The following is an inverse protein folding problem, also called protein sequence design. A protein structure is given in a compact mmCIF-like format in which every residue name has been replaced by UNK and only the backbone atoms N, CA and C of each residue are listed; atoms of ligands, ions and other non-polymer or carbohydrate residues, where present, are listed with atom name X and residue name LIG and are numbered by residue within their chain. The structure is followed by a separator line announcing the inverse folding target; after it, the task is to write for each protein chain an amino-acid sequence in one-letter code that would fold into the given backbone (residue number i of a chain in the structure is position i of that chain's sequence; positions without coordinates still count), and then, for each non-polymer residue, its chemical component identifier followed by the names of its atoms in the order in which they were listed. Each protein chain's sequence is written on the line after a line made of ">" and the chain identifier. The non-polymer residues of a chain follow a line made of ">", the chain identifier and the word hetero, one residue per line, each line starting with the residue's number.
data_IF_289771356084
#
_entry.id   IF_289771356084
#
_cell.length_a   1.000
_cell.length_b   1.000
_cell.length_c   1.000
_cell.angle_alpha   90.00
_cell.angle_beta   90.00
_cell.angle_gamma   90.00
#
_symmetry.space_group_name_H-M   'P 1'
#
loop_
_entity.id
_entity.type
_entity.pdbx_description
1 polymer ?
#
# COMPACT_ATOMS: atom_id res chain seq x y z
N UNK A 1 -0.57 2.54 -5.54
CA UNK A 1 0.49 2.05 -4.46
C UNK A 1 1.75 2.66 -4.60
N UNK A 2 2.43 2.77 -3.87
CA UNK A 2 3.55 3.36 -3.79
C UNK A 2 4.64 2.66 -2.76
N UNK A 3 6.19 2.95 -3.17
CA UNK A 3 7.10 2.49 -2.36
C UNK A 3 8.68 3.12 -2.59
N UNK A 4 9.00 3.13 -1.64
CA UNK A 4 10.78 3.74 -2.21
C UNK A 4 11.46 2.62 -2.23
N UNK A 5 12.71 2.83 -3.19
CA UNK A 5 13.58 1.54 -3.30
C UNK A 5 15.23 2.40 -3.24
N UNK A 6 15.83 1.36 -2.00
CA UNK A 6 17.12 2.45 -1.69
C UNK A 6 18.08 2.01 -2.59
N UNK A 7 18.06 1.00 -3.08
CA UNK A 7 18.89 0.48 -4.14
C UNK A 7 19.08 1.69 -5.09
N UNK A 8 18.24 2.55 -5.90
CA UNK A 8 18.65 3.41 -6.80
C UNK A 8 17.91 4.99 -6.47
N UNK A 9 17.56 4.73 -5.35
CA UNK A 9 16.94 6.11 -4.39
C UNK A 9 15.76 6.48 -4.95
N UNK A 10 15.13 5.79 -5.54
CA UNK A 10 13.40 5.73 -6.03
C UNK A 10 12.27 5.88 -5.86
N UNK A 11 11.25 6.82 -5.93
CA UNK A 11 10.34 6.39 -5.40
C UNK A 11 9.31 5.68 -6.97
N UNK A 12 8.69 4.43 -6.53
CA UNK A 12 7.99 3.80 -7.03
C UNK A 12 6.39 3.66 -7.44
N UNK A 13 5.78 4.31 -8.20
CA UNK A 13 3.99 4.17 -8.07
C UNK A 13 3.37 2.71 -8.91
N UNK A 14 2.13 2.75 -8.81
CA UNK A 14 1.71 1.55 -9.19
C UNK A 14 0.02 1.83 -9.38
N UNK A 15 -0.28 1.62 -10.73
CA UNK A 15 -1.80 1.67 -10.59
C UNK A 15 -2.26 3.16 -10.41
N UNK A 16 -3.84 3.54 -9.58
CA UNK A 16 -4.31 4.15 -9.39
C UNK A 16 -5.97 4.14 -10.10
N UNK A 17 -6.81 5.68 -9.80
CA UNK A 17 -7.87 6.11 -10.30
C UNK A 17 -7.71 7.34 -10.48
N UNK A 18 -8.62 7.59 -11.96
CA UNK A 18 -8.80 8.71 -12.06
C UNK A 18 -8.84 9.14 -13.31
N UNK A 19 -9.31 9.79 -14.00
CA UNK A 19 -10.01 10.57 -15.15
C UNK A 19 -11.21 8.89 -15.62
N UNK A 20 -11.96 8.76 -14.88
CA UNK A 20 -12.66 7.26 -15.39
C UNK A 20 -12.50 6.17 -15.45
N UNK A 21 -11.04 5.93 -14.97
CA UNK A 21 -10.03 4.91 -15.61
C UNK A 21 -9.12 4.48 -14.21
N UNK A 22 -9.62 2.80 -13.94
CA UNK A 22 -8.01 2.41 -13.02
C UNK A 22 -6.85 2.40 -14.12
N UNK A 23 -6.03 2.49 -13.58
CA UNK A 23 -4.81 2.07 -13.88
C UNK A 23 -3.74 1.57 -13.39
N UNK A 24 -3.01 1.25 -14.69
CA UNK A 24 -1.89 0.08 -14.26
C UNK A 24 -0.45 0.16 -14.75
N UNK A 25 -0.26 1.48 -15.19
CA UNK A 25 0.87 2.56 -15.42
C UNK A 25 1.73 2.20 -13.68
N UNK A 26 3.22 2.37 -14.48
CA UNK A 26 4.68 2.01 -13.48
C UNK A 26 4.83 3.16 -13.40
N UNK A 27 5.60 3.88 -12.43
CA UNK A 27 6.35 5.65 -12.84
C UNK A 27 7.02 5.28 -11.84
N UNK A 28 7.94 5.85 -12.25
CA UNK A 28 9.13 5.78 -11.41
C UNK A 28 9.75 7.04 -11.01
N UNK A 29 9.66 7.92 -9.81
CA UNK A 29 10.72 8.72 -9.42
C UNK A 29 11.95 8.94 -8.70
N UNK A 30 13.18 9.37 -9.51
CA UNK A 30 14.24 9.53 -8.90
C UNK A 30 14.41 10.54 -7.24
N UNK A 31 15.29 10.04 -6.46
CA UNK A 31 15.47 11.57 -5.55
C UNK A 31 16.14 12.54 -5.98
N UNK A 32 15.95 13.86 -6.15
CA UNK A 32 16.84 14.87 -6.52
C UNK A 32 16.45 15.53 -7.58
N UNK A 33 15.70 14.40 -8.63
CA UNK A 33 15.20 15.09 -10.07
C UNK A 33 13.64 15.32 -9.76
N UNK A 34 13.13 14.78 -9.03
CA UNK A 34 11.15 14.76 -8.96
C UNK A 34 10.34 15.10 -9.99
N UNK A 35 10.96 14.23 -11.13
CA UNK A 35 10.84 14.19 -12.49
C UNK A 35 9.89 12.30 -12.52
N UNK A 36 8.87 11.95 -12.47
CA UNK A 36 8.19 10.95 -12.74
C UNK A 36 8.20 10.45 -14.32
N UNK A 37 8.98 9.54 -14.50
CA UNK A 37 8.94 8.80 -15.55
C UNK A 37 8.28 7.03 -15.47
N UNK A 38 7.59 7.14 -16.47
CA UNK A 38 7.08 5.57 -16.93
C UNK A 38 8.45 4.44 -17.25
N UNK A 39 7.85 3.57 -16.51
CA UNK A 39 8.44 2.04 -16.49
C UNK A 39 7.50 1.62 -17.67
N UNK A 40 8.21 1.28 -18.61
CA UNK A 40 7.44 0.37 -19.46
C UNK A 40 7.86 -0.77 -19.08
N UNK A 41 6.50 -2.18 -19.03
CA UNK A 41 6.84 -3.63 -18.56
C UNK A 41 5.78 -4.25 -19.13
N UNK A 42 6.78 -5.38 -19.91
CA UNK A 42 6.19 -6.22 -20.88
C UNK A 42 5.23 -7.43 -19.77
N UNK A 43 3.95 -7.86 -20.32
CA UNK A 43 2.46 -8.21 -19.79
C UNK A 43 1.87 -7.31 -18.45
N UNK A 44 1.02 -6.44 -19.02
CA UNK A 44 0.82 -5.51 -18.13
C UNK A 44 -0.63 -6.43 -17.08
N UNK A 45 -0.01 -5.84 -15.48
CA UNK A 45 -0.91 -6.70 -14.64
C UNK A 45 -2.51 -5.45 -15.18
N UNK A 46 -3.62 -6.16 -14.25
CA UNK A 46 -4.39 -6.20 -14.48
C UNK A 46 -4.83 -4.13 -13.75
N UNK A 47 -5.48 -3.11 -14.37
CA UNK A 47 -5.76 -1.85 -13.20
C UNK A 47 -5.93 -2.21 -12.83
N UNK A 48 -6.02 -1.18 -11.32
CA UNK A 48 -6.21 -1.23 -10.08
C UNK A 48 -5.73 -0.50 -9.11
N UNK A 49 -6.13 0.03 -8.23
CA UNK A 49 -6.31 0.93 -7.18
C UNK A 49 -6.63 0.71 -5.92
N UNK A 50 -5.69 1.19 -4.73
CA UNK A 50 -5.62 0.76 -3.43
C UNK A 50 -4.62 -0.82 -3.03
N UNK A 51 -3.65 -1.26 -3.99
CA UNK A 51 -2.93 -1.71 -4.10
C UNK A 51 -2.04 -1.49 -3.27
N UNK A 52 -1.54 -2.68 -1.90
CA UNK A 52 0.21 -2.44 -1.39
C UNK A 52 1.44 -2.83 -2.45
N UNK A 53 2.12 -2.02 -2.21
CA UNK A 53 3.34 -2.40 -3.11
C UNK A 53 4.97 -2.12 -2.31
N UNK A 54 5.93 -3.37 -2.18
CA UNK A 54 7.03 -3.21 -1.50
C UNK A 54 8.22 -3.73 -2.81
N UNK A 55 9.06 -3.79 -2.42
CA UNK A 55 10.80 -4.11 -3.59
C UNK A 55 11.54 -4.70 -2.55
N UNK A 56 11.49 -6.07 -3.33
CA UNK A 56 12.23 -7.32 -2.46
C UNK A 56 13.06 -7.54 -3.43
N UNK A 57 14.80 -7.04 -3.07
CA UNK A 57 15.89 -7.90 -4.39
C UNK A 57 15.48 -6.46 -5.71
N UNK A 58 14.88 -7.49 -6.97
CA UNK A 58 14.99 -6.61 -7.77
C UNK A 58 13.62 -6.41 -8.49
N UNK A 59 12.93 -7.51 -7.36
CA UNK A 59 11.34 -7.32 -7.83
C UNK A 59 10.22 -6.51 -6.65
N UNK A 60 9.72 -6.11 -7.77
CA UNK A 60 8.79 -4.94 -7.27
C UNK A 60 7.20 -5.83 -7.13
N UNK A 61 7.23 -6.19 -5.51
CA UNK A 61 5.71 -6.89 -5.28
C UNK A 61 4.36 -6.11 -5.25
N UNK A 62 3.45 -7.00 -5.89
CA UNK A 62 2.23 -5.67 -5.77
C UNK A 62 1.02 -6.99 -5.17
N UNK A 63 0.46 -6.71 -3.97
CA UNK A 63 -0.81 -7.43 -3.39
C UNK A 63 -2.05 -6.73 -3.83
N UNK A 64 -3.32 -7.35 -4.60
CA UNK A 64 -4.22 -6.83 -3.55
C UNK A 64 -4.76 -5.75 -4.68
N UNK A 65 -5.34 -4.99 -4.07
CA UNK A 65 -6.28 -4.02 -4.87
C UNK A 65 -7.60 -4.03 -6.08
N UNK A 66 -8.68 -2.81 -5.98
CA UNK A 66 -9.45 -3.04 -6.29
C UNK A 66 -9.53 -2.70 -8.12
N UNK A 67 -10.28 -3.33 -8.84
CA UNK A 67 -10.54 -2.58 -10.46
C UNK A 67 -11.13 -3.65 -11.44
N UNK A 68 -10.58 -3.48 -12.50
CA UNK A 68 -10.95 -4.67 -13.39
C UNK A 68 -10.19 -4.82 -15.14
N UNK A 69 -10.21 -5.83 -15.52
CA UNK A 69 -9.19 -5.95 -16.60
C UNK A 69 -9.21 -5.18 -17.64
N UNK A 70 -10.55 -4.13 -17.72
CA UNK A 70 -10.70 -3.41 -19.36
C UNK A 70 -9.95 -1.79 -18.51
N UNK A 71 -9.78 -1.90 -17.05
CA UNK A 71 -9.46 -0.30 -16.71
C UNK A 71 -10.39 0.69 -16.95
N UNK A 72 -11.86 0.38 -17.03
CA UNK A 72 -12.87 1.34 -17.12
C UNK A 72 -14.14 1.17 -15.55
N UNK A 73 -13.81 2.42 -15.75
CA UNK A 73 -14.99 2.58 -14.42
C UNK A 73 -16.26 1.76 -14.40
N UNK A 74 -17.23 2.50 -15.62
CA UNK A 74 -18.41 1.89 -16.39
C UNK A 74 -18.62 0.40 -16.03
N UNK A 75 -17.64 0.10 -15.84
CA UNK A 75 -17.78 -1.71 -15.55
C UNK A 75 -17.52 -2.49 -14.31
N UNK A 76 -17.99 -3.48 -14.22
CA UNK A 76 -18.17 -3.92 -12.78
C UNK A 76 -16.79 -3.80 -11.94
N UNK A 77 -16.62 -3.17 -10.94
CA UNK A 77 -14.94 -3.82 -10.75
C UNK A 77 -15.53 -4.60 -9.51
N UNK A 78 -14.20 -5.39 -9.19
CA UNK A 78 -13.78 -6.17 -8.47
C UNK A 78 -12.23 -6.50 -7.05
N UNK A 79 -12.31 -7.24 -6.64
CA UNK A 79 -10.83 -6.86 -5.59
C UNK A 79 -10.06 -8.24 -6.03
N UNK A 80 -8.91 -8.12 -5.99
CA UNK A 80 -8.00 -8.98 -6.97
C UNK A 80 -7.07 -9.20 -5.24
N UNK A 81 -6.99 -10.67 -5.25
CA UNK A 81 -6.06 -10.96 -3.89
C UNK A 81 -5.53 -12.47 -4.22
N UNK A 82 -4.64 -11.59 -4.97
CA UNK A 82 -2.95 -11.94 -5.66
C UNK A 82 -2.11 -11.40 -4.84
N UNK A 83 -0.86 -11.85 -5.24
CA UNK A 83 -0.05 -11.29 -5.21
C UNK A 83 0.93 -11.48 -7.12
N UNK A 84 1.45 -10.47 -7.18
CA UNK A 84 2.13 -10.41 -8.43
C UNK A 84 3.82 -9.70 -8.87
N UNK A 85 4.21 -9.70 -9.11
CA UNK A 85 5.44 -8.89 -9.26
C UNK A 85 6.00 -8.36 -10.71
N UNK A 86 6.96 -7.37 -10.66
CA UNK A 86 7.59 -7.00 -11.78
C UNK A 86 8.81 -6.58 -11.68
N UNK A 87 10.05 -7.50 -12.31
CA UNK A 87 11.11 -7.38 -12.14
C UNK A 87 11.82 -6.19 -12.83
N UNK A 88 12.54 -5.31 -11.85
CA UNK A 88 13.22 -4.04 -12.34
C UNK A 88 14.10 -4.07 -13.17
N UNK A 89 14.80 -4.98 -13.17
CA UNK A 89 15.96 -4.82 -14.00
C UNK A 89 15.24 -5.03 -15.97
N UNK A 90 14.58 -6.03 -15.75
CA UNK A 90 14.47 -6.76 -17.38
C UNK A 90 12.30 -6.45 -17.95
N UNK A 91 12.10 -5.68 -16.47
CA UNK A 91 10.91 -5.31 -17.33
C UNK A 91 9.49 -6.17 -17.54
N UNK A 92 9.78 -7.68 -16.63
CA UNK A 92 9.37 -8.47 -16.60
C UNK A 92 7.74 -8.55 -15.76
N UNK A 93 6.52 -8.40 -16.02
CA UNK A 93 5.77 -8.98 -15.00
C UNK A 93 5.51 -10.60 -14.84
N UNK A 94 4.78 -11.25 -13.75
CA UNK A 94 4.40 -12.25 -13.24
C UNK A 94 3.26 -12.55 -12.38
N UNK A 95 2.41 -13.36 -12.58
CA UNK A 95 1.36 -13.75 -11.16
C UNK A 95 2.36 -14.57 -10.42
N UNK A 96 2.49 -14.37 -8.93
CA UNK A 96 2.80 -15.15 -8.25
C UNK A 96 2.34 -15.84 -8.03
N UNK A 97 0.84 -15.60 -7.28
CA UNK A 97 -0.58 -16.36 -7.11
C UNK A 97 -1.48 -15.55 -7.20
N UNK A 98 -2.70 -16.26 -6.94
CA UNK A 98 -3.77 -15.73 -7.21
C UNK A 98 -5.31 -16.45 -6.69
N UNK A 99 -5.73 -15.87 -5.67
CA UNK A 99 -6.78 -16.37 -5.50
C UNK A 99 -8.26 -16.23 -6.12
N UNK A 100 -8.65 -16.98 -6.26
CA UNK A 100 -10.50 -16.27 -6.78
C UNK A 100 -11.17 -15.73 -5.65
N UNK A 101 -12.26 -14.38 -5.59
CA UNK A 101 -12.68 -13.88 -4.19
C UNK A 101 -14.58 -14.26 -5.07
N UNK A 102 -14.79 -14.12 -3.78
CA UNK A 102 -16.17 -13.76 -3.43
C UNK A 102 -15.73 -12.23 -3.40
N UNK A 103 -17.01 -11.15 -3.73
CA UNK A 103 -17.26 -9.99 -3.30
C UNK A 103 -16.50 -9.53 -2.38
N UNK A 104 -17.54 -10.09 -0.92
CA UNK A 104 -17.44 -9.99 0.42
C UNK A 104 -16.33 -10.08 1.23
N UNK A 105 -15.32 -10.81 0.11
CA UNK A 105 -14.07 -10.95 0.57
C UNK A 105 -12.56 -9.87 0.39
N UNK A 106 -13.45 -8.80 -0.30
CA UNK A 106 -12.43 -8.27 -1.04
C UNK A 106 -12.16 -7.09 0.22
N UNK A 107 -11.18 -6.04 -0.14
CA UNK A 107 -10.64 -5.59 0.60
C UNK A 107 -9.45 -4.81 0.07
N UNK A 108 -9.36 -2.98 0.22
CA UNK A 108 -8.65 -1.76 0.05
C UNK A 108 -7.07 -2.07 0.55
N UNK A 109 -6.29 -2.00 0.47
CA UNK A 109 -4.92 -2.25 0.68
C UNK A 109 -4.40 -0.96 1.28
N UNK A 110 -3.61 -0.86 2.00
CA UNK A 110 -2.52 0.80 2.45
C UNK A 110 -1.48 0.36 1.19
N UNK A 111 -0.83 1.83 1.09
CA UNK A 111 -0.33 1.67 -0.24
C UNK A 111 0.82 1.02 -0.63
N UNK A 112 1.68 0.65 0.75
CA UNK A 112 3.04 -0.19 0.60
C UNK A 112 2.83 -1.22 1.87
N UNK A 113 2.87 -2.39 1.87
CA UNK A 113 3.56 -3.57 2.85
C UNK A 113 5.02 -3.52 2.91
N UNK A 114 5.19 -4.53 4.02
CA UNK A 114 6.61 -4.65 4.31
C UNK A 114 6.89 -6.33 4.01
N UNK A 115 8.37 -6.26 3.61
CA UNK A 115 9.07 -8.23 3.77
C UNK A 115 9.41 -8.38 4.97
N UNK A 116 9.19 -9.63 5.65
CA UNK A 116 9.70 -10.15 6.47
C UNK A 116 10.75 -11.39 6.31
N UNK A 117 12.16 -11.21 5.67
CA UNK A 117 12.85 -12.28 5.07
C UNK A 117 12.87 -13.54 6.36
N UNK A 118 12.66 -12.95 7.84
CA UNK A 118 12.86 -14.81 8.44
C UNK A 118 11.57 -15.68 8.56
N UNK A 119 10.38 -15.12 7.63
CA UNK A 119 9.34 -16.25 7.67
C UNK A 119 8.61 -15.82 6.01
N UNK A 120 10.12 -14.99 5.11
CA UNK A 120 9.41 -15.07 3.92
C UNK A 120 8.23 -14.82 3.66
N UNK A 121 7.61 -13.50 4.09
CA UNK A 121 5.87 -13.10 4.41
C UNK A 121 6.17 -11.90 3.93
N UNK A 122 4.70 -10.99 3.72
CA UNK A 122 4.61 -9.82 3.33
C UNK A 122 4.17 -9.62 4.34
N UNK A 123 3.37 -8.11 5.33
CA UNK A 123 2.75 -8.09 6.01
C UNK A 123 2.20 -6.16 5.20
N UNK A 124 0.89 -6.37 5.43
CA UNK A 124 0.15 -5.48 4.48
C UNK A 124 -1.10 -4.88 5.39
N UNK A 125 -1.44 -3.48 5.60
CA UNK A 125 -2.69 -3.47 6.17
C UNK A 125 -3.72 -2.93 5.29
N UNK A 126 -4.89 -3.94 5.67
CA UNK A 126 -6.10 -3.74 5.19
C UNK A 126 -6.60 -2.64 5.96
N UNK A 127 -7.61 -1.95 4.73
CA UNK A 127 -8.21 -0.79 5.29
C UNK A 127 -9.28 -0.76 5.74
N UNK A 128 -10.16 -2.18 5.21
CA UNK A 128 -11.39 -2.28 5.82
C UNK A 128 -11.27 -2.75 7.59
N UNK A 129 -12.50 -2.90 8.11
CA UNK A 129 -12.78 -3.24 9.71
C UNK A 129 -11.92 -2.42 10.37
N UNK A 130 -11.75 -0.90 10.05
CA UNK A 130 -10.62 -0.34 10.96
C UNK A 130 -8.71 -0.89 11.06
N UNK A 131 -8.77 -0.90 9.96
CA UNK A 131 -7.21 -1.42 9.60
C UNK A 131 -6.69 -2.61 10.57
N UNK A 132 -6.37 -4.04 9.47
CA UNK A 132 -6.10 -4.92 10.08
C UNK A 132 -5.00 -5.52 9.33
N UNK A 133 -4.15 -5.74 10.36
CA UNK A 133 -2.75 -6.09 9.70
C UNK A 133 -2.86 -7.78 9.04
N UNK A 134 -2.41 -7.69 7.72
CA UNK A 134 -2.53 -9.45 7.00
C UNK A 134 -1.08 -9.48 7.38
N UNK A 135 -0.79 -10.74 7.14
CA UNK A 135 0.26 -11.67 6.95
C UNK A 135 0.24 -12.51 5.20
N UNK A 136 1.27 -12.15 4.22
CA UNK A 136 0.63 -13.29 2.97
C UNK A 136 2.05 -13.77 2.84
N UNK A 137 1.93 -14.84 2.43
CA UNK A 137 2.76 -15.71 2.46
C UNK A 137 3.76 -15.45 0.76
N UNK A 138 4.32 -15.32 0.56
CA UNK A 138 5.56 -15.08 -1.02
C UNK A 138 5.33 -16.30 -1.70
N UNK A 139 5.26 -17.15 -1.02
CA UNK A 139 5.31 -18.65 -1.93
C UNK A 139 3.46 -19.30 -2.43
N UNK A 140 2.57 -19.09 -1.60
CA UNK A 140 1.73 -19.56 -1.41
C UNK A 140 0.47 -18.92 -1.37
N UNK A 141 -0.93 -19.50 -1.92
CA UNK A 141 -2.04 -18.53 -1.89
C UNK A 141 -2.52 -18.24 -0.51
N UNK A 142 -1.29 -17.87 0.55
CA UNK A 142 -1.92 -17.94 1.47
C UNK A 142 -1.78 -16.73 2.16
N UNK A 143 -3.29 -16.30 3.23
CA UNK A 143 -2.85 -14.78 3.89
C UNK A 143 -3.90 -15.19 5.12
N UNK A 144 -3.32 -14.09 6.12
CA UNK A 144 -3.81 -13.98 7.57
C UNK A 144 -3.87 -13.11 8.53
N UNK A 145 -5.06 -12.94 8.77
CA UNK A 145 -5.29 -11.83 9.35
C UNK A 145 -4.53 -11.60 10.98
N UNK A 146 -3.38 -10.64 11.38
CA UNK A 146 -2.54 -11.28 12.26
C UNK A 146 -2.90 -10.16 13.56
N UNK A 147 -3.93 -9.30 13.15
CA UNK A 147 -3.93 -8.70 14.56
C UNK A 147 -5.55 -7.99 14.04
N UNK A 148 -6.03 -7.60 15.73
CA UNK A 148 -7.25 -6.71 15.87
C UNK A 148 -7.35 -5.43 14.87
N UNK A 149 -8.69 -4.90 14.50
CA UNK A 149 -8.48 -3.39 14.42
C UNK A 149 -7.80 -2.65 14.99
N UNK A 150 -7.06 -2.19 14.25
CA UNK A 150 -5.81 -1.15 14.20
C UNK A 150 -6.72 0.29 15.14
N UNK A 151 -7.73 0.63 14.87
CA UNK A 151 -8.66 2.27 14.93
C UNK A 151 -9.97 1.56 14.47
N UNK A 152 -10.75 0.80 15.75
CA UNK A 152 -12.39 0.78 15.38
C UNK A 152 -13.20 1.91 14.73
N UNK A 153 -13.07 2.92 14.70
CA UNK A 153 -13.46 4.43 14.01
C UNK A 153 -13.07 4.11 12.69
N UNK A 154 -11.89 3.68 11.74
CA UNK A 154 -11.49 4.32 10.62
C UNK A 154 -12.50 4.12 9.19
N UNK A 155 -13.27 4.44 8.49
CA UNK A 155 -13.71 4.58 7.33
C UNK A 155 -12.49 4.86 6.47
N UNK A 156 -12.06 4.08 5.61
CA UNK A 156 -11.47 3.85 4.40
C UNK A 156 -11.49 5.03 3.39
N UNK A 157 -13.29 5.62 3.47
CA UNK A 157 -13.54 6.83 2.31
C UNK A 157 -12.75 8.29 2.88
N UNK A 158 -12.11 8.42 4.71
CA UNK A 158 -11.97 9.54 4.88
C UNK A 158 -10.24 9.33 5.37
N UNK A 159 -9.86 8.37 4.80
CA UNK A 159 -8.35 8.13 5.52
C UNK A 159 -7.55 7.77 4.20
N UNK A 160 -6.27 8.06 4.40
CA UNK A 160 -4.94 7.32 3.62
C UNK A 160 -4.63 6.81 4.75
N UNK A 161 -3.64 5.51 4.17
CA UNK A 161 -2.86 4.69 5.01
C UNK A 161 -1.61 4.18 4.40
N UNK A 162 -0.68 4.54 5.20
CA UNK A 162 0.76 4.24 4.94
C UNK A 162 1.51 3.48 5.71
N UNK A 163 1.97 2.09 5.17
CA UNK A 163 2.95 1.67 6.27
C UNK A 163 4.97 2.17 5.93
N UNK A 164 5.00 2.72 6.72
CA UNK A 164 6.56 2.38 6.75
C UNK A 164 7.41 1.57 7.60
N UNK A 165 8.91 1.39 7.17
CA UNK A 165 9.92 0.69 7.74
C UNK A 165 10.99 1.33 8.36
N UNK A 166 11.24 0.84 9.63
CA UNK A 166 12.62 0.72 10.08
C UNK A 166 13.64 -0.31 10.36
N UNK A 167 14.54 -0.14 9.76
CA UNK A 167 15.34 -1.29 9.63
C UNK A 167 16.19 -1.19 10.90
N UNK A 168 16.79 -0.46 10.83
CA UNK A 168 17.71 0.07 12.53
C UNK A 168 17.02 -0.21 13.35
N UNK A 169 15.43 0.12 13.64
CA UNK A 169 14.92 -0.19 15.05
C UNK A 169 14.25 -1.47 15.05
N UNK A 170 14.19 -2.03 13.96
CA UNK A 170 13.18 -3.59 13.98
C UNK A 170 11.77 -3.17 14.07
N UNK A 171 11.02 -1.91 13.38
CA UNK A 171 9.53 -1.19 13.34
C UNK A 171 8.74 -1.09 12.76
N UNK A 172 7.80 -1.41 12.32
CA UNK A 172 6.59 -0.68 11.48
C UNK A 172 6.20 0.31 11.74
N UNK A 173 5.99 1.43 11.21
CA UNK A 173 5.00 2.49 11.15
C UNK A 173 3.91 2.41 10.71
N UNK A 174 2.54 2.52 10.83
CA UNK A 174 1.20 2.77 10.11
C UNK A 174 1.18 4.68 10.65
N UNK A 175 1.20 4.84 9.37
CA UNK A 175 1.13 6.55 9.02
C UNK A 175 -0.83 6.76 8.77
N UNK A 176 -1.47 7.29 9.64
CA UNK A 176 -2.76 7.36 9.23
C UNK A 176 -3.46 8.72 8.86
N UNK A 177 -3.64 9.21 7.87
CA UNK A 177 -4.31 10.17 7.41
C UNK A 177 -5.38 10.17 7.35
N UNK A 178 -6.33 11.18 8.46
CA UNK A 178 -7.35 11.41 8.48
C UNK A 178 -8.16 12.74 7.68
N UNK A 179 -8.65 13.03 6.55
CA UNK A 179 -9.10 14.24 6.50
C UNK A 179 -10.41 14.42 7.23
N UNK A 180 -10.68 15.75 8.01
CA UNK A 180 -11.43 15.99 8.40
C UNK A 180 -12.47 17.25 7.73
N UNK A 181 -13.85 17.66 8.07
CA UNK A 181 -14.50 18.50 6.91
C UNK A 181 -14.48 19.62 7.13
N UNK A 182 -13.19 20.04 7.20
CA UNK A 182 -12.71 21.64 7.47
C UNK A 182 -11.88 21.74 6.65
N UNK A 183 -11.16 20.40 6.30
CA UNK A 183 -9.90 20.55 5.21
C UNK A 183 -8.56 20.27 6.25
N UNK A 184 -8.84 20.24 7.79
CA UNK A 184 -7.49 20.06 8.36
C UNK A 184 -7.20 18.52 8.30
N UNK A 185 -6.09 17.75 8.78
CA UNK A 185 -5.71 16.93 8.96
C UNK A 185 -5.57 16.22 10.24
N UNK A 186 -6.23 14.63 10.77
CA UNK A 186 -5.35 14.37 12.00
C UNK A 186 -4.78 12.74 11.76
N UNK A 187 -3.02 13.32 11.63
CA UNK A 187 -2.56 12.02 11.53
C UNK A 187 -2.06 11.41 12.96
N UNK A 188 -2.46 10.37 12.80
CA UNK A 188 -1.62 8.81 13.83
C UNK A 188 -0.80 8.17 13.26
N UNK A 189 0.26 7.75 14.24
CA UNK A 189 1.57 7.20 13.89
C UNK A 189 1.49 5.70 15.15
N UNK A 190 1.35 4.79 14.25
CA UNK A 190 1.17 3.71 15.37
C UNK A 190 2.70 3.14 14.78
N UNK A 191 3.42 2.48 15.99
CA UNK A 191 4.16 1.55 15.69
C UNK A 191 4.24 -0.08 16.36
N UNK A 192 4.73 -0.83 15.43
CA UNK A 192 4.16 -2.05 15.39
C UNK A 192 5.82 -3.26 15.73
N UNK A 193 6.37 -3.48 16.81
CA UNK A 193 7.81 -4.11 16.66
C UNK A 193 7.61 -5.53 15.82
N UNK A 194 8.55 -6.06 15.25
CA UNK A 194 9.40 -6.79 14.82
C UNK A 194 9.94 -7.48 15.26
N UNK A 195 9.56 -9.23 14.80
CA UNK A 195 9.02 -10.06 13.85
C UNK A 195 7.50 -9.94 14.93
N UNK A 196 6.49 -9.48 14.23
CA UNK A 196 5.08 -9.31 14.96
C UNK A 196 5.14 -11.10 16.12
N UNK A 197 4.70 -10.83 16.95
CA UNK A 197 4.97 -12.01 18.28
C UNK A 197 3.46 -12.38 18.69
N UNK A 198 2.39 -11.03 18.56
CA UNK A 198 1.28 -11.24 19.41
C UNK A 198 0.64 -9.66 19.15
N UNK A 199 -0.93 -9.56 19.46
CA UNK A 199 -1.57 -8.07 19.50
C UNK A 199 -1.26 -7.50 20.00
N UNK A 200 -0.41 -7.52 20.85
CA UNK A 200 0.09 -6.61 22.29
C UNK A 200 1.34 -5.64 22.01
N UNK A 201 1.76 -6.29 20.32
CA UNK A 201 3.15 -5.35 20.25
C UNK A 201 2.22 -4.53 19.12
N UNK A 202 1.35 -4.09 19.03
CA UNK A 202 0.27 -3.04 17.85
C UNK A 202 0.08 -2.21 19.16
N UNK A 203 1.25 -1.32 19.24
CA UNK A 203 1.15 -0.08 20.43
C UNK A 203 0.01 1.00 19.79
N UNK A 204 -0.96 1.72 20.79
CA UNK A 204 -1.96 2.94 20.54
C UNK A 204 -0.82 4.44 20.42
N UNK A 205 -1.26 5.12 19.51
CA UNK A 205 -0.49 6.05 19.28
C UNK A 205 -1.11 6.66 21.21
N UNK A 206 0.00 7.20 21.98
CA UNK A 206 -0.02 7.84 22.85
C UNK A 206 -0.57 9.63 22.30
N UNK A 207 -2.12 10.02 23.18
CA UNK A 207 -2.90 10.87 22.26
C UNK A 207 -2.07 12.43 22.74
N UNK A 208 -1.31 12.55 21.31
CA UNK A 208 -0.90 13.79 20.82
C UNK A 208 -1.48 14.05 19.50
N UNK A 209 -2.44 15.17 19.98
CA UNK A 209 -3.09 15.44 18.75
C UNK A 209 -2.24 17.12 18.26
N UNK A 210 -1.11 16.79 17.28
CA UNK A 210 -0.51 17.39 16.19
C UNK A 210 -1.59 18.33 15.18
N UNK A 211 -2.25 19.54 15.54
CA UNK A 211 -2.46 20.58 14.94
C UNK A 211 -1.60 21.10 14.04
N UNK A 212 -1.82 20.31 13.23
CA UNK A 212 -0.56 21.50 11.68
C UNK A 212 -1.68 21.99 11.00
N UNK A 213 -1.84 23.23 11.12
CA UNK A 213 -2.46 24.50 10.30
C UNK A 213 -1.49 24.97 9.33
N UNK A 214 -1.62 24.07 8.05
CA UNK A 214 -0.79 24.38 6.63
C UNK A 214 -1.25 25.48 6.34
N UNK A 215 -0.18 26.45 6.36
CA UNK A 215 -0.64 27.83 5.71
C UNK A 215 0.00 28.03 4.19
N UNK A 216 -1.15 27.80 3.38
CA UNK A 216 -1.08 27.60 1.76
C UNK A 216 -0.53 28.97 1.35
N UNK A 217 0.83 29.09 0.90
CA UNK A 217 1.11 30.01 0.05
C UNK A 217 0.42 30.54 -1.26
N UNK A 218 -0.14 30.75 -1.26
CA UNK A 218 -0.66 31.24 -3.16
C UNK A 218 0.57 32.30 -3.88
N UNK A 219 1.45 31.91 -4.69
CA UNK A 219 2.63 32.23 -5.28
C UNK A 219 1.27 33.00 -6.81
N UNK A 220 1.28 33.68 -6.58
CA UNK A 220 0.27 34.61 -7.85
C UNK A 220 1.83 35.62 -8.49
N UNK A 221 1.33 34.42 -9.96
CA UNK A 221 2.72 34.54 -10.70
C UNK A 221 1.59 34.95 -12.06
#
# INVERSE_FOLDING_TARGET
>A
ARTFNPADSSFYFFGGYGFYQYRNDLFQMKSGNYKLEQVIYERPLYPRYSAAMTIVGDELYIFGGRGNKYGKQELSSHFYLGLCAINLKNNRSRIVWQKNMSPEDGTLMASSMYFEPSDSSFYAVSMNKGGILWKISMKDSVYTEVSKPIHNELNYQDCDFSLYTSPSHGKLFLVLDKIQNDHTHNVAIYSINMPLVNEEDIRQPENETFTSSRKYFYIAG
#
